data_IF_870413043410
#
_entry.id   IF_870413043410
#
_cell.length_a   1.000
_cell.length_b   1.000
_cell.length_c   1.000
_cell.angle_alpha   90.00
_cell.angle_beta   90.00
_cell.angle_gamma   90.00
#
_symmetry.space_group_name_H-M   'P 1'
#
loop_
_entity.id
_entity.type
_entity.pdbx_description
1 polymer ?
#
# COMPACT_ATOMS: atom_id res chain seq x y z
N UNK A 1 23.08 24.57 -11.40
CA UNK A 1 22.16 24.45 -11.51
C UNK A 1 20.84 24.60 -10.27
N UNK A 2 19.99 25.48 -9.56
CA UNK A 2 19.79 25.28 -8.16
C UNK A 2 18.80 24.07 -8.62
N UNK A 3 19.28 23.24 -7.37
CA UNK A 3 17.97 21.96 -6.90
C UNK A 3 16.88 22.44 -6.84
N UNK A 4 16.11 22.54 -7.25
CA UNK A 4 14.40 22.90 -6.86
C UNK A 4 14.19 21.62 -6.38
N UNK A 5 14.27 21.89 -4.60
CA UNK A 5 13.19 21.09 -4.15
C UNK A 5 12.11 21.20 -4.55
N UNK A 6 11.39 19.92 -4.36
CA UNK A 6 10.07 19.98 -4.20
C UNK A 6 9.12 20.84 -3.83
N UNK A 7 8.36 20.97 -3.96
CA UNK A 7 7.27 22.40 -3.30
C UNK A 7 6.47 21.17 -2.50
N UNK A 8 6.44 21.40 -1.10
CA UNK A 8 5.21 21.09 -0.66
C UNK A 8 4.05 21.59 -0.43
N UNK A 9 2.93 20.91 -1.38
CA UNK A 9 1.39 21.57 -1.19
C UNK A 9 1.25 22.03 0.61
N UNK A 10 0.28 22.53 0.68
CA UNK A 10 -0.21 22.60 1.88
C UNK A 10 -0.83 21.46 2.49
N UNK A 11 -0.77 21.36 3.64
CA UNK A 11 -1.70 20.24 4.56
C UNK A 11 -2.73 20.36 3.83
N UNK A 12 -4.21 20.67 4.14
CA UNK A 12 -5.46 20.50 3.27
C UNK A 12 -5.44 20.31 1.76
N UNK A 13 -4.89 20.72 0.77
CA UNK A 13 -4.59 20.21 -0.01
C UNK A 13 -3.95 18.62 -0.11
N UNK A 14 -3.22 18.15 0.64
CA UNK A 14 -2.68 17.08 1.20
C UNK A 14 -3.76 16.03 1.29
N UNK A 15 -4.39 16.39 2.10
CA UNK A 15 -5.86 15.68 2.48
C UNK A 15 -7.09 16.02 2.02
N UNK A 16 -7.09 16.58 0.88
CA UNK A 16 -7.86 17.14 0.12
C UNK A 16 -8.22 15.42 -0.67
N UNK A 17 -9.83 14.52 -1.07
CA UNK A 17 -9.78 13.18 -1.61
C UNK A 17 -9.03 13.45 -3.29
N UNK A 18 -8.42 12.75 -3.46
CA UNK A 18 -8.39 12.28 -4.86
C UNK A 18 -9.09 11.27 -5.71
N UNK A 19 -9.26 11.58 -7.01
CA UNK A 19 -9.56 10.43 -7.42
C UNK A 19 -8.83 9.17 -7.99
N UNK A 20 -9.54 7.98 -7.93
CA UNK A 20 -8.96 6.83 -7.87
C UNK A 20 -8.00 6.45 -8.81
N UNK A 21 -6.67 5.58 -8.66
CA UNK A 21 -5.66 5.54 -9.09
C UNK A 21 -5.95 4.40 -10.48
N UNK A 22 -5.92 4.73 -11.41
CA UNK A 22 -5.92 3.77 -12.67
C UNK A 22 -4.95 2.92 -12.91
N UNK A 23 -5.32 1.51 -13.26
CA UNK A 23 -4.18 0.82 -13.34
C UNK A 23 -4.24 0.33 -15.27
N UNK A 24 -2.90 -0.29 -15.36
CA UNK A 24 -2.05 -0.08 -17.05
C UNK A 24 -0.94 0.29 -17.43
N UNK A 25 -0.40 0.00 -18.51
CA UNK A 25 0.99 0.83 -18.98
C UNK A 25 1.05 2.02 -19.55
N UNK A 26 -0.24 2.58 -19.62
CA UNK A 26 0.15 3.91 -19.68
C UNK A 26 0.35 5.39 -19.02
N UNK A 27 0.92 6.13 -18.65
CA UNK A 27 1.51 7.72 -18.25
C UNK A 27 0.07 8.18 -17.98
N UNK A 28 -0.50 8.58 -17.16
CA UNK A 28 -1.57 9.18 -16.44
C UNK A 28 -1.80 10.31 -17.25
N UNK A 29 -3.01 10.42 -17.95
CA UNK A 29 -3.48 11.54 -18.36
C UNK A 29 -3.33 13.24 -17.56
N UNK A 30 -3.09 14.20 -18.11
CA UNK A 30 -3.04 14.99 -16.90
C UNK A 30 -4.03 15.54 -16.56
N UNK A 31 -3.63 15.83 -15.17
CA UNK A 31 -4.55 15.44 -14.13
C UNK A 31 -4.99 14.43 -13.57
N UNK A 32 -4.46 13.04 -14.53
CA UNK A 32 -5.27 11.34 -13.54
C UNK A 32 -3.69 11.02 -12.92
N UNK A 33 -4.18 10.01 -12.07
CA UNK A 33 -3.15 9.82 -11.23
C UNK A 33 -3.35 7.87 -11.30
N UNK A 34 -2.09 6.68 -11.19
CA UNK A 34 -1.53 5.54 -11.55
C UNK A 34 -1.67 5.70 -12.97
N UNK A 35 -1.71 4.60 -13.70
CA UNK A 35 -1.15 3.92 -14.86
C UNK A 35 -0.35 3.21 -14.43
N UNK A 36 1.09 3.75 -15.84
CA UNK A 36 2.39 2.90 -15.52
C UNK A 36 3.10 3.88 -14.12
N UNK A 37 2.62 4.48 -13.71
CA UNK A 37 2.85 5.20 -12.32
C UNK A 37 2.11 4.85 -11.01
N UNK A 38 2.23 3.25 -11.05
CA UNK A 38 1.17 2.94 -9.79
C UNK A 38 2.61 2.18 -9.24
N UNK A 39 2.00 1.46 -7.61
CA UNK A 39 2.49 0.39 -6.73
C UNK A 39 2.22 -0.78 -7.98
N UNK A 40 1.16 -1.01 -8.52
CA UNK A 40 1.28 -2.44 -8.94
C UNK A 40 2.49 -2.55 -10.33
N UNK A 41 2.90 -1.43 -10.73
CA UNK A 41 4.03 -1.24 -11.86
C UNK A 41 4.86 -2.00 -11.45
N UNK A 42 5.95 -1.76 -9.92
CA UNK A 42 6.65 -1.73 -9.54
C UNK A 42 7.57 -2.71 -9.87
N UNK A 43 7.09 -4.60 -9.37
CA UNK A 43 7.94 -5.78 -9.94
C UNK A 43 8.01 -6.03 -10.87
N UNK A 44 6.74 -5.61 -12.14
CA UNK A 44 6.90 -5.72 -13.41
C UNK A 44 7.65 -5.04 -13.92
N UNK A 45 8.39 -4.05 -13.76
CA UNK A 45 9.15 -3.04 -13.98
C UNK A 45 10.39 -3.14 -14.01
N UNK A 46 10.44 -4.13 -12.93
CA UNK A 46 11.72 -4.55 -11.95
C UNK A 46 11.97 -5.58 -12.74
N UNK A 47 11.17 -6.87 -13.33
CA UNK A 47 11.61 -7.52 -13.70
C UNK A 47 12.12 -7.81 -15.02
N UNK A 48 11.87 -6.45 -15.88
CA UNK A 48 12.07 -6.40 -17.34
C UNK A 48 13.58 -5.86 -17.13
N UNK A 49 13.31 -4.83 -16.03
CA UNK A 49 15.21 -4.17 -16.22
C UNK A 49 16.22 -5.26 -15.55
N UNK A 50 16.02 -6.77 -14.86
CA UNK A 50 16.80 -7.51 -14.84
C UNK A 50 16.64 -8.50 -16.06
N UNK A 51 15.99 -8.26 -17.02
CA UNK A 51 15.61 -8.97 -18.15
C UNK A 51 15.05 -9.97 -18.49
N UNK A 52 13.86 -10.55 -17.35
CA UNK A 52 13.00 -11.46 -17.30
C UNK A 52 12.11 -10.37 -17.31
N UNK A 53 11.00 -10.17 -18.23
CA UNK A 53 9.76 -9.19 -18.73
C UNK A 53 8.54 -10.47 -17.77
N UNK A 54 8.23 -10.30 -16.93
CA UNK A 54 6.91 -10.53 -16.64
C UNK A 54 5.58 -9.55 -16.30
N UNK A 55 4.67 -10.05 -17.53
CA UNK A 55 3.24 -9.43 -17.97
C UNK A 55 2.86 -10.28 -16.48
N UNK A 56 1.37 -9.40 -16.18
CA UNK A 56 0.25 -9.37 -15.54
C UNK A 56 -1.27 -9.33 -16.33
N UNK A 57 -2.08 -9.79 -15.51
CA UNK A 57 -3.09 -9.30 -16.01
C UNK A 57 -3.71 -7.69 -16.12
N UNK A 58 -2.94 -7.35 -15.33
CA UNK A 58 -3.16 -5.38 -15.63
C UNK A 58 -1.93 -5.09 -16.57
N UNK A 59 -0.84 -5.34 -16.55
CA UNK A 59 0.04 -5.33 -17.30
C UNK A 59 0.92 -5.84 -18.49
N UNK A 60 0.74 -5.86 -19.46
CA UNK A 60 1.19 -6.71 -20.81
C UNK A 60 2.78 -6.02 -21.24
N UNK A 61 2.75 -5.16 -20.83
CA UNK A 61 4.39 -4.72 -21.44
C UNK A 61 5.09 -4.52 -20.21
N UNK A 62 5.42 -5.11 -19.66
CA UNK A 62 6.92 -4.75 -18.11
C UNK A 62 8.20 -3.65 -18.84
N UNK A 63 8.15 -3.74 -20.27
CA UNK A 63 9.43 -2.90 -20.56
C UNK A 63 8.88 -1.53 -20.67
N UNK A 64 7.32 -1.13 -21.20
CA UNK A 64 6.98 0.49 -21.00
C UNK A 64 7.09 0.60 -19.34
N UNK A 65 6.84 -0.32 -18.28
CA UNK A 65 6.54 0.31 -17.31
C UNK A 65 7.58 0.23 -16.95
N UNK A 66 9.27 -0.32 -17.27
CA UNK A 66 10.33 -0.14 -16.89
C UNK A 66 10.82 1.63 -17.44
N UNK A 67 10.29 1.94 -18.78
CA UNK A 67 10.77 2.90 -18.80
C UNK A 67 9.78 4.02 -18.43
N UNK A 68 8.68 4.03 -18.19
CA UNK A 68 7.42 5.17 -17.38
C UNK A 68 8.33 5.28 -16.05
N UNK A 69 8.53 4.38 -15.43
CA UNK A 69 9.29 4.44 -14.08
C UNK A 69 10.30 5.16 -14.27
N UNK A 70 11.43 4.73 -15.22
CA UNK A 70 12.43 5.54 -15.22
C UNK A 70 13.43 4.63 -14.79
N UNK A 71 13.28 3.24 -14.95
CA UNK A 71 14.26 1.78 -14.42
C UNK A 71 15.40 1.69 -15.26
N UNK A 72 16.73 1.54 -14.82
CA UNK A 72 17.92 1.47 -15.90
C UNK A 72 17.83 -0.20 -16.04
N UNK A 73 18.56 -0.77 -17.30
CA UNK A 73 19.10 -2.20 -16.69
C UNK A 73 19.77 -2.51 -15.89
N UNK A 74 19.79 -3.72 -15.14
CA UNK A 74 20.17 -4.10 -14.40
C UNK A 74 20.57 -5.66 -14.07
N UNK A 75 21.71 -6.24 -13.64
CA UNK A 75 21.63 -7.57 -13.76
C UNK A 75 21.13 -8.00 -12.26
N UNK A 76 21.03 -7.16 -11.27
CA UNK A 76 20.58 -7.57 -9.55
C UNK A 76 19.95 -6.10 -9.31
N UNK A 77 18.75 -6.47 -9.50
CA UNK A 77 17.67 -5.59 -8.28
C UNK A 77 17.97 -5.80 -6.39
N UNK A 78 17.68 -4.62 -5.97
CA UNK A 78 16.93 -4.84 -4.77
C UNK A 78 15.57 -3.86 -4.31
N UNK A 79 14.58 -4.34 -4.33
CA UNK A 79 13.43 -3.77 -3.65
C UNK A 79 13.44 -3.36 -2.53
N UNK A 80 13.45 -2.00 -1.96
CA UNK A 80 12.63 -1.94 -0.44
C UNK A 80 11.05 -1.44 -0.46
N UNK A 81 10.48 -2.31 0.55
CA UNK A 81 8.91 -1.00 0.67
C UNK A 81 9.18 -1.07 2.63
N UNK A 82 9.08 0.15 2.89
CA UNK A 82 8.87 0.76 3.92
C UNK A 82 7.51 1.06 4.13
N UNK A 83 6.88 0.34 5.02
CA UNK A 83 5.39 0.20 5.25
C UNK A 83 5.52 1.93 5.78
N UNK A 84 4.32 2.42 5.23
CA UNK A 84 3.81 3.92 5.46
C UNK A 84 4.60 5.12 5.45
N UNK A 85 5.61 4.73 4.86
CA UNK A 85 6.27 6.03 4.36
C UNK A 85 5.94 6.51 2.84
N UNK A 86 4.78 7.35 3.03
CA UNK A 86 4.40 8.19 2.18
C UNK A 86 5.12 9.21 1.63
N UNK A 87 5.06 9.62 -0.01
CA UNK A 87 6.28 10.57 -0.78
C UNK A 87 5.94 12.03 0.15
N UNK A 88 4.71 12.40 0.37
CA UNK A 88 4.59 13.82 1.09
C UNK A 88 5.60 14.01 2.52
N UNK A 89 4.92 12.44 3.34
CA UNK A 89 6.00 12.23 4.81
C UNK A 89 7.36 12.55 4.17
N UNK A 90 7.92 12.33 3.35
CA UNK A 90 9.57 12.28 3.21
C UNK A 90 9.86 13.63 2.89
N UNK A 91 9.01 14.09 1.71
CA UNK A 91 9.64 15.73 1.52
C UNK A 91 9.44 16.32 2.87
N UNK A 92 7.91 16.45 3.62
CA UNK A 92 7.73 17.17 5.19
C UNK A 92 9.22 16.92 6.46
N UNK A 93 9.76 16.15 5.84
CA UNK A 93 10.97 15.18 6.98
C UNK A 93 12.71 15.50 6.52
N UNK A 94 12.46 16.09 5.09
CA UNK A 94 13.48 15.70 4.09
C UNK A 94 14.81 15.70 4.57
N UNK A 95 15.14 17.21 5.75
CA UNK A 95 16.28 17.51 6.76
C UNK A 95 16.76 16.50 7.38
N UNK A 96 15.74 15.21 7.87
CA UNK A 96 16.17 13.79 8.65
C UNK A 96 16.70 12.57 8.00
N UNK A 97 16.76 12.91 6.70
CA UNK A 97 17.23 12.06 5.54
C UNK A 97 17.92 11.88 4.95
N UNK A 98 19.34 12.15 5.36
CA UNK A 98 20.61 12.42 4.08
C UNK A 98 20.61 11.58 3.02
N UNK A 99 20.36 10.98 3.27
CA UNK A 99 20.63 9.50 2.01
C UNK A 99 19.12 9.53 1.14
N UNK A 100 17.59 9.44 0.99
CA UNK A 100 16.72 10.24 0.41
C UNK A 100 16.55 11.47 0.16
N UNK A 101 17.18 12.43 0.87
CA UNK A 101 17.28 13.59 0.64
C UNK A 101 18.53 13.88 -0.83
N UNK A 102 19.39 13.17 -0.65
CA UNK A 102 20.85 12.67 -2.26
C UNK A 102 19.76 12.57 -2.93
N UNK A 103 18.85 11.36 -3.34
CA UNK A 103 18.60 10.45 -4.25
C UNK A 103 17.26 11.93 -4.46
N UNK A 104 16.26 12.47 -3.98
CA UNK A 104 15.69 13.37 -4.20
C UNK A 104 15.94 14.78 -5.29
N UNK A 105 17.61 14.87 -5.09
CA UNK A 105 18.25 15.33 -6.34
C UNK A 105 18.05 15.11 -7.79
N UNK A 106 17.62 14.05 -7.96
CA UNK A 106 17.50 13.35 -9.93
C UNK A 106 15.87 13.76 -9.93
N UNK A 107 15.68 14.17 -10.79
CA UNK A 107 14.01 14.21 -11.61
C UNK A 107 13.63 13.71 -11.30
N UNK A 108 14.09 12.10 -12.06
CA UNK A 108 13.18 10.82 -11.78
C UNK A 108 12.59 10.44 -10.11
N UNK A 109 13.34 10.44 -9.41
CA UNK A 109 12.71 10.73 -8.11
C UNK A 109 11.83 12.07 -7.18
N UNK A 110 11.81 13.08 -8.04
CA UNK A 110 11.24 14.48 -8.12
C UNK A 110 9.51 13.88 -7.67
N UNK A 111 8.87 13.04 -8.30
CA UNK A 111 7.42 12.74 -8.29
C UNK A 111 7.42 11.44 -7.47
N UNK A 112 5.48 11.58 -7.15
CA UNK A 112 5.29 10.39 -6.41
C UNK A 112 5.02 9.22 -7.50
N UNK A 113 4.17 7.84 -7.30
CA UNK A 113 3.06 6.80 -8.03
C UNK A 113 2.32 6.97 -7.11
N UNK A 114 1.50 6.50 -7.19
CA UNK A 114 0.35 5.91 -6.74
C UNK A 114 0.14 4.85 -6.03
N UNK A 115 -0.61 4.20 -4.72
CA UNK A 115 -0.60 3.20 -4.67
C UNK A 115 -2.48 2.69 -4.80
N UNK A 116 -2.41 1.33 -4.40
CA UNK A 116 -4.03 1.05 -4.33
C UNK A 116 -5.18 1.86 -3.49
N UNK A 117 -6.20 1.25 -3.96
CA UNK A 117 -7.48 1.67 -2.98
C UNK A 117 -8.09 0.21 -1.83
N UNK A 118 -8.20 0.42 -1.18
CA UNK A 118 -7.77 1.32 -0.29
C UNK A 118 -6.20 0.98 0.22
N UNK A 119 -5.48 2.54 0.67
CA UNK A 119 -4.32 2.55 0.47
C UNK A 119 -3.90 1.92 2.20
N UNK A 120 -3.96 0.53 1.92
CA UNK A 120 -3.88 -0.54 3.35
C UNK A 120 -2.54 -1.03 3.02
N UNK A 121 -1.95 -1.73 4.01
CA UNK A 121 -0.70 -2.95 3.96
C UNK A 121 -1.44 -4.24 3.35
N UNK A 122 -2.63 -4.94 3.41
CA UNK A 122 -3.37 -5.79 3.32
C UNK A 122 -3.41 -6.03 1.36
N UNK A 123 -4.02 -4.57 0.85
CA UNK A 123 -4.64 -4.21 -0.42
C UNK A 123 -3.27 -4.52 -1.11
N UNK A 124 -2.36 -3.49 -0.70
CA UNK A 124 -1.29 -2.92 -1.18
C UNK A 124 -0.37 -3.52 -1.50
N UNK A 125 0.32 -4.70 -1.03
CA UNK A 125 1.40 -6.04 -0.65
C UNK A 125 0.65 -6.53 -1.74
N UNK A 126 -0.48 -7.11 -1.78
CA UNK A 126 -0.99 -8.24 -2.75
C UNK A 126 -1.27 -7.60 -4.59
N UNK A 127 -1.21 -5.89 -4.15
CA UNK A 127 -1.43 -5.73 -5.53
C UNK A 127 0.84 -5.51 -5.68
N UNK A 128 1.29 -5.23 -5.08
CA UNK A 128 2.44 -5.06 -5.28
C UNK A 128 3.46 -6.47 -5.44
N UNK A 129 3.18 -7.59 -4.84
CA UNK A 129 3.52 -8.55 -4.93
C UNK A 129 2.60 -9.49 -6.35
N UNK A 130 1.92 -9.00 -6.73
CA UNK A 130 1.36 -9.54 -7.93
C UNK A 130 1.52 -9.09 -9.07
N UNK A 131 1.91 -7.72 -9.11
CA UNK A 131 1.41 -7.11 -10.00
C UNK A 131 0.19 -6.38 -10.51
N UNK A 132 -0.85 -6.82 -10.14
CA UNK A 132 -2.23 -6.34 -10.40
C UNK A 132 -3.26 -5.55 -9.48
N UNK A 133 -4.03 -5.83 -8.72
CA UNK A 133 -4.81 -4.78 -8.11
C UNK A 133 -5.77 -5.40 -7.22
N UNK A 134 -6.39 -4.68 -6.29
CA UNK A 134 -7.75 -5.83 -5.21
C UNK A 134 -8.58 -6.23 -5.77
N UNK A 135 -9.08 -5.65 -6.78
CA UNK A 135 -10.24 -6.70 -7.23
C UNK A 135 -9.80 -7.96 -8.24
N UNK A 136 -8.77 -7.97 -8.61
CA UNK A 136 -8.15 -9.66 -8.97
C UNK A 136 -7.58 -10.38 -7.70
N UNK A 137 -6.69 -9.51 -6.81
CA UNK A 137 -6.24 -9.95 -5.53
C UNK A 137 -7.01 -11.03 -4.89
N UNK A 138 -8.16 -10.03 -4.69
CA UNK A 138 -9.61 -10.61 -3.20
C UNK A 138 -8.95 -10.22 -1.96
N UNK A 139 -8.24 -9.42 -1.87
CA UNK A 139 -7.45 -8.17 -0.88
C UNK A 139 -7.78 -6.85 -0.69
N UNK A 140 -9.15 -6.90 -0.50
CA UNK A 140 -10.11 -5.67 -0.38
C UNK A 140 -9.81 -4.89 0.38
N UNK A 141 -9.37 -4.76 1.78
CA UNK A 141 -9.33 -4.43 3.17
C UNK A 141 -8.83 -4.69 3.89
N UNK A 142 -8.43 -3.89 5.22
CA UNK A 142 -7.69 -4.43 6.28
C UNK A 142 -8.59 -5.43 6.48
N UNK A 143 -10.09 -5.27 6.92
CA UNK A 143 -11.25 -6.29 7.17
C UNK A 143 -12.09 -6.40 5.91
N UNK A 144 -12.38 -7.34 5.91
CA UNK A 144 -13.61 -7.86 4.69
C UNK A 144 -14.22 -8.92 5.31
N UNK A 145 -15.68 -9.23 4.77
CA UNK A 145 -16.79 -10.34 4.78
C UNK A 145 -15.79 -11.39 3.97
N UNK A 146 -15.63 -12.39 4.90
CA UNK A 146 -15.24 -13.89 4.38
C UNK A 146 -16.75 -14.58 3.61
N UNK A 147 -16.84 -14.50 2.56
CA UNK A 147 -18.12 -15.67 1.48
C UNK A 147 -18.12 -16.91 1.99
N UNK A 148 -17.22 -17.47 2.49
CA UNK A 148 -17.42 -18.64 2.97
C UNK A 148 -18.25 -19.10 3.99
N UNK A 149 -18.10 -18.13 5.20
CA UNK A 149 -19.11 -18.40 6.58
C UNK A 149 -19.96 -17.22 6.46
N UNK A 150 -19.91 -15.88 5.83
CA UNK A 150 -20.49 -14.64 6.18
C UNK A 150 -19.84 -13.55 7.30
N UNK A 151 -18.80 -13.71 7.85
CA UNK A 151 -18.38 -13.28 9.42
C UNK A 151 -17.45 -12.16 8.34
N UNK A 152 -17.05 -11.51 9.26
CA UNK A 152 -16.03 -10.05 9.22
C UNK A 152 -14.48 -11.44 9.54
N UNK A 153 -13.55 -11.08 7.96
CA UNK A 153 -12.17 -11.55 8.99
C UNK A 153 -11.06 -10.55 8.74
N UNK A 154 -10.60 -10.84 9.64
CA UNK A 154 -9.07 -9.95 9.12
C UNK A 154 -7.56 -10.15 8.78
N UNK A 155 -7.45 -9.20 7.51
CA UNK A 155 -6.58 -10.10 6.72
C UNK A 155 -4.78 -9.68 6.96
N UNK A 156 -4.53 -9.31 8.14
CA UNK A 156 -2.73 -9.38 9.07
C UNK A 156 -2.61 -10.47 9.26
N UNK A 157 -3.58 -10.96 10.39
CA UNK A 157 -3.57 -11.67 10.91
C UNK A 157 -4.40 -13.33 10.22
N UNK A 158 -5.30 -13.39 9.22
CA UNK A 158 -5.91 -14.19 8.49
C UNK A 158 -7.11 -14.66 9.39
N UNK A 159 -7.33 -13.78 9.91
CA UNK A 159 -8.66 -14.74 11.84
C UNK A 159 -9.36 -14.50 10.70
N UNK A 160 -10.02 -15.61 10.82
CA UNK A 160 -11.69 -15.74 10.22
C UNK A 160 -11.60 -15.59 8.64
N UNK A 161 -10.22 -15.38 7.77
CA UNK A 161 -10.50 -15.84 6.20
C UNK A 161 -10.02 -16.91 5.47
N UNK A 162 -10.59 -16.71 4.36
CA UNK A 162 -10.36 -18.44 3.80
C UNK A 162 -8.75 -18.37 3.85
N UNK A 163 -7.75 -19.56 3.61
CA UNK A 163 -6.78 -20.14 3.28
C UNK A 163 -6.06 -18.68 2.31
N UNK A 164 -4.87 -18.64 2.22
CA UNK A 164 -4.40 -17.48 1.67
C UNK A 164 -4.17 -18.05 0.25
N UNK A 165 -4.46 -19.14 -0.08
CA UNK A 165 -3.83 -19.59 -1.47
C UNK A 165 -5.33 -19.48 -2.17
N UNK A 166 -6.33 -19.47 -1.55
CA UNK A 166 -7.68 -19.57 -1.76
C UNK A 166 -8.47 -18.28 -1.90
N UNK A 167 -8.19 -17.68 -0.95
CA UNK A 167 -8.21 -16.17 -1.11
C UNK A 167 -7.36 -15.12 -2.33
N UNK A 168 -6.74 -15.32 -2.55
CA UNK A 168 -5.22 -14.83 -3.01
C UNK A 168 -5.25 -15.50 -4.77
N UNK A 169 -5.41 -15.52 -5.55
CA UNK A 169 -5.51 -16.74 -6.94
C UNK A 169 -4.38 -16.01 -7.62
N UNK A 170 -4.12 -14.87 -8.01
CA UNK A 170 -2.88 -14.30 -8.97
C UNK A 170 -1.53 -14.69 -8.59
N UNK A 171 -0.94 -15.56 -9.32
CA UNK A 171 0.73 -15.47 -9.23
C UNK A 171 1.84 -14.61 -8.87
N UNK A 172 2.25 -14.21 -8.00
CA UNK A 172 3.12 -13.42 -7.65
C UNK A 172 3.92 -13.05 -8.52
N UNK A 173 5.24 -12.29 -8.72
CA UNK A 173 5.66 -11.94 -9.68
C UNK A 173 7.11 -12.73 -9.08
N UNK A 174 7.36 -13.07 -7.91
CA UNK A 174 8.41 -13.83 -7.10
C UNK A 174 8.29 -14.89 -7.77
N UNK A 175 6.87 -15.78 -7.74
CA UNK A 175 6.36 -16.91 -8.01
C UNK A 175 7.07 -17.20 -9.83
N UNK A 176 6.18 -16.42 -10.49
CA UNK A 176 7.06 -16.35 -11.89
C UNK A 176 8.27 -16.16 -12.42
N UNK A 177 9.02 -15.66 -11.46
CA UNK A 177 10.69 -15.46 -12.15
C UNK A 177 11.24 -16.75 -11.19
N UNK A 178 11.06 -17.26 -10.54
CA UNK A 178 11.60 -18.38 -9.80
C UNK A 178 11.21 -19.69 -10.51
N UNK A 179 9.96 -19.67 -11.26
CA UNK A 179 9.71 -20.90 -12.58
C UNK A 179 11.00 -20.27 -13.59
N UNK A 180 11.41 -19.33 -13.57
CA UNK A 180 12.19 -19.15 -14.83
C UNK A 180 13.60 -19.40 -14.60
N UNK A 181 13.61 -19.71 -13.45
CA UNK A 181 15.12 -19.99 -12.64
C UNK A 181 16.00 -19.00 -11.91
N UNK A 182 15.17 -17.84 -12.17
CA UNK A 182 15.76 -16.57 -11.71
C UNK A 182 15.70 -16.57 -9.85
N UNK A 183 16.75 -16.23 -9.31
CA UNK A 183 17.22 -16.21 -7.63
C UNK A 183 15.72 -15.36 -7.59
N UNK A 184 14.78 -15.21 -6.35
CA UNK A 184 14.26 -14.48 -5.66
C UNK A 184 14.77 -14.32 -3.89
N UNK A 185 14.77 -13.59 -3.67
CA UNK A 185 15.04 -13.37 -2.10
C UNK A 185 14.60 -12.44 -1.34
N UNK A 186 13.63 -12.66 -0.53
CA UNK A 186 12.82 -11.80 0.33
C UNK A 186 13.86 -12.24 2.16
N UNK A 187 14.25 -10.78 2.60
CA UNK A 187 14.53 -10.78 3.90
C UNK A 187 14.04 -9.60 4.54
N UNK A 188 13.46 -10.36 5.78
CA UNK A 188 12.57 -10.29 6.70
C UNK A 188 12.98 -10.37 8.22
N UNK A 189 11.69 -10.21 8.69
CA UNK A 189 11.51 -10.36 10.06
C UNK A 189 11.50 -11.89 9.76
N UNK A 190 12.00 -12.60 11.06
CA UNK A 190 11.15 -14.21 11.39
C UNK A 190 9.23 -14.59 11.08
N UNK A 191 9.23 -13.83 12.20
CA UNK A 191 7.67 -13.91 12.13
C UNK A 191 6.77 -13.35 10.63
N UNK A 192 7.13 -13.07 9.91
CA UNK A 192 6.58 -13.18 8.16
C UNK A 192 7.00 -14.15 7.26
N UNK A 193 7.85 -15.04 8.06
CA UNK A 193 8.70 -15.92 6.77
C UNK A 193 7.32 -16.81 6.14
N UNK A 194 6.58 -17.03 7.42
CA UNK A 194 5.51 -18.27 6.97
C UNK A 194 3.99 -17.45 7.40
N UNK A 195 3.85 -16.28 7.51
CA UNK A 195 2.65 -15.40 7.86
C UNK A 195 1.88 -15.81 6.08
N UNK A 196 0.42 -16.27 6.85
CA UNK A 196 -1.02 -15.85 5.89
C UNK A 196 -0.44 -14.93 4.73
N UNK A 197 -0.25 -13.79 4.85
CA UNK A 197 -0.02 -12.72 4.09
C UNK A 197 1.12 -12.70 3.41
N UNK A 198 2.14 -13.25 3.76
CA UNK A 198 3.42 -13.24 2.94
C UNK A 198 2.84 -14.59 2.01
N UNK A 199 2.09 -15.24 2.49
CA UNK A 199 2.01 -16.61 1.40
C UNK A 199 0.43 -16.47 0.31
N UNK A 200 -0.16 -15.35 0.87
CA UNK A 200 -0.87 -14.53 -0.72
C UNK A 200 -0.59 -13.67 -1.15
N UNK A 201 0.38 -12.46 -0.55
CA UNK A 201 0.88 -11.80 -1.44
C UNK A 201 2.31 -11.68 -1.90
N UNK A 202 3.10 -12.38 -1.46
CA UNK A 202 4.98 -12.48 -1.48
C UNK A 202 5.51 -14.09 -1.56
N UNK A 203 4.69 -15.02 -2.06
CA UNK A 203 5.59 -16.31 -2.23
C UNK A 203 5.67 -16.36 -3.54
N UNK A 204 7.36 -17.26 -3.22
CA UNK A 204 7.72 -17.50 -4.21
C UNK A 204 9.33 -17.37 -3.95
N UNK A 205 9.35 -16.61 -3.32
CA UNK A 205 11.15 -15.93 -2.79
C UNK A 205 11.69 -17.07 -1.91
N UNK A 206 13.02 -17.60 -1.61
CA UNK A 206 13.76 -17.91 -0.63
C UNK A 206 13.63 -16.69 0.25
N UNK A 207 13.07 -17.36 1.48
CA UNK A 207 13.10 -16.04 2.52
C UNK A 207 13.86 -16.45 3.60
N UNK A 208 15.07 -15.02 3.68
CA UNK A 208 15.66 -14.98 4.68
C UNK A 208 15.37 -14.48 5.92
N UNK A 209 15.23 -15.17 6.94
CA UNK A 209 14.87 -14.16 8.43
C UNK A 209 15.61 -14.05 9.01
N UNK A 210 15.78 -12.49 9.81
CA UNK A 210 16.63 -11.70 10.57
C UNK A 210 15.90 -10.86 11.52
N UNK A 211 16.35 -11.17 13.11
CA UNK A 211 15.27 -10.16 14.30
C UNK A 211 16.35 -9.20 13.87
N UNK A 212 17.46 -9.46 13.94
CA UNK A 212 18.48 -7.74 13.98
C UNK A 212 18.25 -7.24 12.25
N UNK A 213 17.73 -5.84 12.71
CA UNK A 213 18.03 -4.94 11.48
C UNK A 213 18.97 -4.50 10.79
N UNK A 214 20.18 -4.73 11.18
CA UNK A 214 21.40 -4.60 10.19
C UNK A 214 22.02 -5.86 9.66
N UNK A 215 21.89 -7.09 10.03
CA UNK A 215 21.48 -8.19 9.96
C UNK A 215 20.47 -8.59 8.60
N UNK A 216 19.33 -7.81 8.53
CA UNK A 216 18.74 -8.15 7.45
C UNK A 216 19.02 -7.38 6.47
N UNK A 217 19.50 -6.10 6.38
CA UNK A 217 20.19 -5.38 5.33
C UNK A 217 21.62 -5.83 4.80
N UNK A 218 22.08 -6.46 5.76
CA UNK A 218 23.33 -7.31 5.19
C UNK A 218 23.31 -8.43 4.71
N UNK A 219 22.04 -9.19 4.82
CA UNK A 219 21.35 -10.52 4.19
C UNK A 219 20.94 -10.10 2.37
N UNK A 220 20.00 -8.67 2.49
CA UNK A 220 19.91 -8.57 1.14
C UNK A 220 21.01 -7.86 0.56
N UNK A 221 21.99 -7.27 0.60
CA UNK A 221 23.27 -7.15 0.09
C UNK A 221 23.86 -8.27 -0.55
N UNK A 222 24.46 -9.22 0.71
CA UNK A 222 24.48 -10.50 0.02
C UNK A 222 24.03 -11.33 -0.97
N UNK A 223 22.76 -11.30 -0.85
CA UNK A 223 21.63 -12.07 -1.89
C UNK A 223 21.87 -10.92 -3.05
N UNK A 224 21.95 -9.95 -3.28
CA UNK A 224 22.61 -8.92 -4.23
C UNK A 224 23.49 -9.28 -5.30
N UNK A 225 24.56 -9.86 -4.60
CA UNK A 225 25.56 -10.96 -5.34
C UNK A 225 25.31 -11.37 -6.20
N UNK A 226 24.39 -12.30 -6.27
CA UNK A 226 23.84 -13.20 -7.62
C UNK A 226 22.76 -12.37 -8.33
N UNK A 227 22.27 -12.11 -9.95
CA UNK A 227 22.01 -11.76 -10.18
C UNK A 227 20.24 -11.77 -9.88
N UNK A 228 19.14 -11.39 -10.28
CA UNK A 228 17.82 -11.26 -9.71
C UNK A 228 17.72 -10.41 -9.07
N UNK A 229 16.48 -10.72 -8.24
CA UNK A 229 15.74 -9.70 -7.61
C UNK A 229 15.52 -10.09 -5.94
N UNK A 230 16.03 -9.02 -4.75
CA UNK A 230 15.84 -9.29 -3.95
C UNK A 230 14.54 -8.31 -3.10
N UNK A 231 13.50 -8.54 -1.98
CA UNK A 231 13.23 -7.75 -1.76
C UNK A 231 13.14 -7.43 -0.20
N UNK A 232 12.99 -6.48 0.57
CA UNK A 232 13.45 -5.90 1.82
C UNK A 232 11.94 -5.47 2.06
N UNK A 233 11.61 -6.11 3.89
CA UNK A 233 10.53 -5.35 4.22
C UNK A 233 10.94 -4.29 5.31
N UNK A 234 10.65 -3.06 5.41
CA UNK A 234 11.10 -2.56 7.07
C UNK A 234 9.67 -1.62 7.20
N UNK A 235 8.82 -2.19 8.35
CA UNK A 235 7.61 -1.95 9.11
C UNK A 235 7.55 -0.73 10.24
N UNK A 236 8.76 -0.29 10.77
CA UNK A 236 9.06 0.31 11.67
C UNK A 236 8.28 1.32 11.86
N UNK A 237 8.27 2.24 10.61
CA UNK A 237 7.80 3.70 10.44
C UNK A 237 6.51 3.77 10.30
N UNK A 238 5.56 2.31 9.55
CA UNK A 238 3.91 2.56 9.98
C UNK A 238 3.84 2.33 11.27
N UNK A 239 4.43 1.01 12.33
CA UNK A 239 4.55 0.64 13.67
C UNK A 239 4.81 1.98 14.53
N UNK A 240 5.45 2.85 14.22
CA UNK A 240 5.74 4.05 15.01
C UNK A 240 4.75 4.99 14.60
N UNK A 241 4.50 5.50 13.80
CA UNK A 241 3.29 6.31 13.43
C UNK A 241 2.01 5.75 13.61
N UNK A 242 1.45 4.95 13.91
CA UNK A 242 0.66 4.15 14.50
C UNK A 242 0.14 4.43 15.92
N UNK A 243 1.47 4.45 16.62
CA UNK A 243 1.34 4.52 18.36
C UNK A 243 1.86 5.89 18.67
N UNK A 244 2.52 6.79 17.96
CA UNK A 244 3.23 7.73 18.63
C UNK A 244 3.06 9.25 17.69
N UNK A 245 2.04 8.77 16.53
CA UNK A 245 2.12 10.14 15.53
C UNK A 245 3.37 10.56 14.59
N UNK A 246 3.18 10.35 12.93
CA UNK A 246 3.89 10.33 11.84
C UNK A 246 5.00 11.45 12.31
N UNK A 247 4.52 12.73 13.05
CA UNK A 247 5.38 13.94 12.67
C UNK A 247 6.07 14.10 14.55
N UNK A 248 5.81 12.85 15.30
CA UNK A 248 6.68 12.53 16.56
C UNK A 248 7.79 12.81 16.41
N UNK A 249 8.80 13.02 17.39
CA UNK A 249 10.22 12.30 17.67
C UNK A 249 10.70 11.59 17.41
N UNK A 250 9.38 10.79 18.14
CA UNK A 250 9.69 8.40 17.68
C UNK A 250 9.84 8.64 16.51
N UNK A 251 9.00 9.23 16.11
CA UNK A 251 9.06 8.79 14.21
C UNK A 251 10.32 9.24 13.57
N UNK A 252 10.65 10.35 13.48
CA UNK A 252 11.36 11.09 13.82
C UNK A 252 13.10 10.38 13.71
N UNK A 253 13.34 9.96 15.15
CA UNK A 253 14.13 8.73 15.34
C UNK A 253 14.03 7.24 14.91
N UNK A 254 12.93 6.81 14.11
CA UNK A 254 12.90 5.78 13.25
C UNK A 254 12.80 6.31 11.70
N UNK A 255 12.91 7.15 11.15
CA UNK A 255 13.27 7.75 9.81
C UNK A 255 14.26 7.58 9.73
N UNK A 256 15.14 8.65 10.93
CA UNK A 256 16.58 8.46 10.29
C UNK A 256 17.37 7.37 10.45
N UNK A 257 16.91 6.19 11.58
CA UNK A 257 17.49 5.03 11.41
C UNK A 257 17.08 4.20 10.01
N UNK A 258 15.78 4.10 9.64
CA UNK A 258 15.42 3.70 7.95
C UNK A 258 16.46 4.49 7.17
N UNK A 259 16.81 5.77 7.26
CA UNK A 259 17.97 6.58 6.23
C UNK A 259 19.03 5.69 6.15
N UNK A 260 19.37 5.68 7.78
CA UNK A 260 20.46 4.99 8.32
C UNK A 260 21.10 3.88 7.28
N UNK A 261 19.80 2.67 7.54
CA UNK A 261 19.12 1.82 7.19
C UNK A 261 19.64 1.59 5.29
N UNK A 262 19.32 2.38 4.75
CA UNK A 262 19.04 2.61 3.27
C UNK A 262 20.62 2.83 2.76
N UNK A 263 21.08 3.87 3.83
CA UNK A 263 22.23 4.30 3.31
C UNK A 263 23.59 3.20 3.68
N UNK A 264 23.40 2.36 4.52
CA UNK A 264 24.13 0.80 4.76
C UNK A 264 23.91 -0.11 3.74
N UNK A 265 23.02 -0.20 2.89
CA UNK A 265 22.37 -1.27 1.83
C UNK A 265 23.43 -0.71 0.63
N UNK A 266 23.08 0.41 0.40
CA UNK A 266 23.49 1.13 -1.10
C UNK A 266 24.95 0.84 -0.71
N UNK A 267 25.82 1.46 -0.26
CA UNK A 267 27.34 0.98 0.17
C UNK A 267 27.34 -0.33 0.06
N UNK A 268 26.58 -1.66 0.98
CA UNK A 268 26.61 -2.90 0.81
C UNK A 268 26.61 -3.73 -0.45
N UNK A 269 25.76 -3.30 -1.18
CA UNK A 269 25.61 -4.19 -2.58
C UNK A 269 26.40 -3.68 -3.75
N UNK A 270 26.55 -5.04 -4.20
CA UNK A 270 27.16 -4.99 -5.30
C UNK A 270 27.18 -3.58 -6.49
N UNK A 271 28.60 -2.79 -7.37
CA UNK A 271 28.42 -1.82 -7.95
C UNK A 271 27.38 -1.95 -9.21
N UNK A 272 26.61 -1.07 -9.60
CA UNK A 272 25.49 -1.34 -11.03
C UNK A 272 24.16 -2.09 -10.17
N UNK A 273 24.31 -2.29 -8.62
CA UNK A 273 22.56 -3.32 -8.27
C UNK A 273 21.90 -1.55 -8.50
N UNK A 274 20.71 -1.94 -8.89
CA UNK A 274 19.62 -1.66 -9.16
C UNK A 274 18.81 -1.25 -7.87
N UNK A 275 18.56 -0.21 -7.07
CA UNK A 275 17.56 -0.12 -5.42
C UNK A 275 16.59 0.96 -6.18
N UNK A 276 15.36 0.01 -5.64
CA UNK A 276 13.95 1.00 -5.29
C UNK A 276 13.65 0.85 -3.97
N UNK A 277 13.05 2.04 -3.65
CA UNK A 277 12.93 2.21 -2.37
C UNK A 277 11.30 2.93 -2.34
N UNK A 278 10.27 2.11 -2.08
CA UNK A 278 8.80 2.20 -2.14
C UNK A 278 8.16 2.19 -1.08
N UNK A 279 6.85 2.41 -0.87
CA UNK A 279 5.98 2.59 0.74
C UNK A 279 4.78 1.47 0.17
N UNK A 280 3.91 0.97 1.28
CA UNK A 280 3.00 0.55 0.19
C UNK A 280 1.46 1.63 0.42
N UNK A 281 1.83 2.85 1.45
CA UNK A 281 1.28 4.23 1.98
C UNK A 281 1.84 5.17 2.29
N UNK A 282 0.92 6.07 2.37
CA UNK A 282 1.35 7.07 3.37
C UNK A 282 0.46 7.34 4.43
N UNK A 283 0.51 8.50 5.40
CA UNK A 283 0.53 7.94 6.49
C UNK A 283 -0.52 9.58 7.22
N UNK A 284 -1.56 9.92 7.49
CA UNK A 284 -2.20 11.21 8.34
C UNK A 284 -1.79 11.11 9.52
N UNK A 285 -2.21 12.53 10.38
CA UNK A 285 -2.77 12.81 11.43
C UNK A 285 -4.16 12.63 11.57
N UNK A 286 -4.54 11.89 12.59
CA UNK A 286 -5.60 11.81 12.86
C UNK A 286 -6.39 12.67 13.52
N UNK A 287 -7.83 13.23 13.51
CA UNK A 287 -8.39 14.56 14.65
C UNK A 287 -8.85 13.62 15.54
N UNK A 288 -9.10 13.45 16.78
CA UNK A 288 -9.97 13.32 17.83
C UNK A 288 -11.00 13.87 18.09
N UNK A 289 -11.06 15.18 17.40
CA UNK A 289 -12.67 15.74 17.47
C UNK A 289 -12.93 15.03 15.97
N UNK A 290 -12.46 15.08 14.89
CA UNK A 290 -13.14 14.19 13.63
C UNK A 290 -13.35 13.31 13.78
N UNK A 291 -13.14 12.31 14.96
CA UNK A 291 -13.80 10.89 15.32
C UNK A 291 -14.94 10.49 15.17
N UNK A 292 -15.29 9.51 14.57
CA UNK A 292 -16.73 9.36 14.60
C UNK A 292 -17.17 7.79 14.87
N UNK A 293 -17.83 7.56 15.98
CA UNK A 293 -18.36 6.35 16.50
C UNK A 293 -19.49 5.81 16.11
N UNK A 294 -19.38 4.99 14.96
CA UNK A 294 -20.91 4.83 14.78
C UNK A 294 -21.91 3.93 15.51
N UNK A 295 -21.19 3.70 16.47
CA UNK A 295 -22.10 2.95 17.65
C UNK A 295 -22.91 3.74 18.22
N UNK A 296 -22.28 4.83 18.06
CA UNK A 296 -23.11 6.35 18.90
C UNK A 296 -24.09 6.80 17.86
N UNK A 297 -23.91 6.63 16.72
CA UNK A 297 -25.11 6.95 15.45
C UNK A 297 -25.99 6.07 15.05
N UNK A 298 -27.24 5.43 15.77
CA UNK A 298 -27.78 4.53 15.22
C UNK A 298 -28.84 4.71 14.01
N UNK A 299 -28.35 5.89 13.15
CA UNK A 299 -29.08 5.91 12.03
C UNK A 299 -28.19 5.48 10.92
N UNK A 300 -27.27 5.77 11.24
CA UNK A 300 -25.60 5.37 10.44
C UNK A 300 -25.96 3.71 10.15
N UNK A 301 -26.16 2.33 11.04
CA UNK A 301 -26.13 1.28 11.31
C UNK A 301 -27.34 0.55 10.56
N UNK A 302 -28.86 1.36 10.57
CA UNK A 302 -30.09 0.93 9.75
C UNK A 302 -29.99 0.27 8.64
N UNK A 303 -30.16 -0.85 8.45
CA UNK A 303 -29.92 -1.93 7.43
C UNK A 303 -28.29 -2.42 7.31
N UNK A 304 -27.68 -2.38 8.06
CA UNK A 304 -26.94 -2.58 8.02
C UNK A 304 -26.19 -3.83 8.89
N UNK A 305 -25.63 -5.61 7.96
CA UNK A 305 -25.87 -6.23 8.96
C UNK A 305 -24.22 -6.19 9.65
N UNK A 306 -23.11 -6.17 8.37
CA UNK A 306 -22.18 -6.02 9.25
C UNK A 306 -21.27 -4.81 8.83
N UNK A 307 -19.75 -4.22 9.07
CA UNK A 307 -18.94 -3.24 9.33
C UNK A 307 -17.89 -4.03 8.77
N UNK A 308 -17.23 -3.64 7.72
CA UNK A 308 -15.50 -4.14 7.75
C UNK A 308 -14.86 -3.31 7.41
N UNK A 309 -13.66 -3.26 7.13
CA UNK A 309 -12.70 -2.36 6.65
C UNK A 309 -11.92 -1.74 7.42
N UNK A 310 -11.09 -0.60 6.95
CA UNK A 310 -10.34 -0.24 8.40
C UNK A 310 -10.81 1.60 8.43
N UNK A 311 -10.82 2.88 10.03
CA UNK A 311 -11.24 3.60 9.92
C UNK A 311 -11.25 4.81 9.00
N UNK A 312 -10.47 4.33 8.01
CA UNK A 312 -10.37 5.46 7.05
C UNK A 312 -11.31 5.17 5.63
N UNK A 313 -11.44 3.95 5.78
CA UNK A 313 -12.45 3.22 4.38
C UNK A 313 -12.97 2.20 5.12
N UNK A 314 -14.10 2.39 5.31
CA UNK A 314 -15.28 1.31 6.05
C UNK A 314 -15.94 0.72 4.78
N UNK A 315 -15.83 -0.21 4.94
CA UNK A 315 -17.40 -1.13 4.05
C UNK A 315 -17.95 -1.57 4.78
N UNK A 316 -19.28 -1.36 4.72
CA UNK A 316 -20.53 -1.73 5.05
C UNK A 316 -21.38 -2.82 4.54
N UNK A 317 -21.81 -3.95 5.24
CA UNK A 317 -22.81 -4.85 4.49
C UNK A 317 -24.19 -4.57 4.73
N UNK A 318 -25.30 -4.94 3.98
CA UNK A 318 -26.14 -4.80 4.17
C UNK A 318 -27.00 -6.23 4.53
N UNK A 319 -28.86 -5.88 5.27
CA UNK A 319 -29.07 -6.74 5.80
C UNK A 319 -29.61 -7.22 4.13
N UNK A 320 -30.24 -8.71 4.07
CA UNK A 320 -30.60 -9.64 2.89
C UNK A 320 -32.04 -8.49 2.73
N UNK A 321 -32.08 -8.19 1.33
CA UNK A 321 -32.64 -6.89 0.75
C UNK A 321 -32.86 -5.61 1.04
N UNK A 322 -32.23 -5.51 1.87
CA UNK A 322 -31.78 -3.69 2.14
C UNK A 322 -31.36 -3.19 0.25
N UNK A 323 -31.88 -2.16 0.24
CA UNK A 323 -31.16 -1.63 -0.77
C UNK A 323 -29.65 -0.61 -0.71
N UNK A 324 -29.01 -0.70 -1.20
CA UNK A 324 -27.54 -0.55 -0.88
C UNK A 324 -27.41 1.31 -1.13
N UNK A 325 -28.16 1.71 -1.81
CA UNK A 325 -28.36 3.24 -2.36
C UNK A 325 -28.94 4.23 -1.06
N UNK A 326 -29.73 3.00 -0.54
CA UNK A 326 -30.66 3.97 0.34
C UNK A 326 -29.72 4.21 2.04
N UNK A 327 -28.85 2.73 2.19
CA UNK A 327 -28.02 2.83 2.97
C UNK A 327 -26.62 4.16 2.57
N UNK A 328 -26.07 4.12 1.34
CA UNK A 328 -25.39 4.83 1.23
C UNK A 328 -25.99 6.40 1.16
N UNK A 329 -27.26 6.90 0.88
CA UNK A 329 -27.67 8.45 0.80
C UNK A 329 -28.02 8.66 2.13
N UNK A 330 -28.07 7.71 2.96
CA UNK A 330 -28.33 7.61 4.47
C UNK A 330 -26.71 8.46 5.23
N UNK A 331 -25.70 7.61 4.63
CA UNK A 331 -24.30 7.69 5.20
C UNK A 331 -24.16 8.96 4.60
N UNK A 332 -24.22 9.57 3.49
CA UNK A 332 -23.91 10.67 2.39
C UNK A 332 -24.33 12.49 3.09
N UNK A 333 -25.53 11.76 3.84
CA UNK A 333 -26.81 12.93 4.47
C UNK A 333 -26.00 13.39 5.97
N UNK A 334 -25.68 12.25 6.63
CA UNK A 334 -24.80 12.36 7.77
C UNK A 334 -23.43 12.63 7.98
N UNK A 335 -22.22 12.49 7.04
CA UNK A 335 -21.30 12.64 6.64
C UNK A 335 -21.19 14.11 6.03
N UNK A 336 -21.53 14.12 5.35
CA UNK A 336 -21.51 15.54 4.42
C UNK A 336 -20.50 15.36 3.15
N UNK A 337 -19.25 16.16 3.67
CA UNK A 337 -17.73 16.71 3.54
C UNK A 337 -17.07 15.48 3.82
N UNK A 338 -17.51 15.16 5.06
CA UNK A 338 -16.32 14.19 5.73
C UNK A 338 -15.97 12.90 5.11
N UNK A 339 -16.83 12.35 4.52
CA UNK A 339 -15.93 11.50 3.81
C UNK A 339 -17.22 11.08 1.72
N UNK A 340 -16.18 10.07 1.35
CA UNK A 340 -16.98 9.79 0.02
C UNK A 340 -17.37 8.89 -0.15
N UNK A 341 -18.94 8.41 0.16
CA UNK A 341 -19.92 7.57 0.05
C UNK A 341 -20.24 6.72 -1.43
N UNK A 342 -19.94 5.89 -1.75
CA UNK A 342 -19.76 4.88 -2.51
C UNK A 342 -20.74 3.69 -2.35
N UNK A 343 -21.74 2.89 -3.34
CA UNK A 343 -22.19 2.01 -3.50
C UNK A 343 -21.01 0.90 -4.28
N UNK A 344 -21.24 -0.50 -3.78
CA UNK A 344 -20.64 -1.54 -4.57
C UNK A 344 -20.03 -1.17 -5.75
N UNK A 345 -21.54 -0.89 -6.68
CA UNK A 345 -21.15 -0.84 -8.21
C UNK A 345 -20.77 0.36 -8.85
N UNK A 346 -21.31 1.55 -8.06
CA UNK A 346 -19.85 3.09 -8.05
C UNK A 346 -18.58 2.92 -7.80
N UNK A 347 -18.00 2.23 -6.86
CA UNK A 347 -17.20 1.97 -6.72
C UNK A 347 -16.42 0.82 -8.11
N UNK A 348 -16.91 -0.34 -7.79
CA UNK A 348 -16.37 -0.95 -9.55
C UNK A 348 -16.34 -0.20 -10.46
N UNK A 349 -17.37 0.70 -10.73
CA UNK A 349 -17.64 1.63 -12.19
C UNK A 349 -16.20 2.55 -12.75
N UNK A 350 -15.98 2.98 -11.44
CA UNK A 350 -15.47 4.47 -11.26
C UNK A 350 -13.58 3.43 -10.87
N UNK A 351 -13.27 2.31 -10.87
CA UNK A 351 -12.32 1.30 -10.98
C UNK A 351 -11.47 1.66 -9.72
N UNK A 352 -11.92 1.70 -8.52
CA UNK A 352 -11.47 2.34 -7.16
C UNK A 352 -11.07 0.73 -6.51
N UNK A 353 -10.66 -0.49 -7.10
CA UNK A 353 -10.56 -1.51 -7.00
C UNK A 353 -9.78 -2.33 -8.40
N UNK A 354 -9.69 -1.41 -9.11
CA UNK A 354 -9.00 -1.82 -10.54
C UNK A 354 -10.55 -2.74 -11.08
N UNK A 355 -10.29 -3.99 -12.10
CA UNK A 355 -10.92 -4.73 -12.86
C UNK A 355 -11.57 -6.01 -11.20
N UNK A 356 -12.68 -6.23 -11.33
CA UNK A 356 -12.73 -6.99 -10.03
C UNK A 356 -13.56 -8.73 -11.02
N UNK A 357 -13.13 -9.34 -10.23
CA UNK A 357 -13.60 -10.78 -10.14
C UNK A 357 -15.05 -11.19 -10.12
N UNK A 358 -15.72 -11.70 -10.35
CA UNK A 358 -16.86 -12.35 -9.74
C UNK A 358 -16.68 -12.72 -8.10
N UNK A 359 -15.86 -13.74 -7.71
CA UNK A 359 -15.26 -14.35 -6.66
C UNK A 359 -15.24 -12.94 -5.38
N UNK A 360 -14.83 -11.84 -6.06
CA UNK A 360 -14.50 -10.66 -5.19
C UNK A 360 -15.30 -10.23 -4.67
N UNK A 361 -16.43 -9.89 -5.45
CA UNK A 361 -17.62 -8.56 -5.31
C UNK A 361 -17.88 -8.89 -3.94
N UNK A 362 -18.38 -10.20 -3.25
CA UNK A 362 -19.46 -9.97 -2.03
C UNK A 362 -17.98 -9.91 -0.80
N UNK A 363 -17.01 -9.66 -1.01
CA UNK A 363 -15.81 -9.22 0.08
C UNK A 363 -15.62 -7.89 0.09
N UNK A 364 -16.13 -7.03 -1.29
CA UNK A 364 -16.31 -5.45 -0.76
C UNK A 364 -17.47 -5.09 -0.61
N UNK A 365 -17.42 -4.28 0.43
CA UNK A 365 -18.95 -3.64 1.13
C UNK A 365 -19.78 -3.66 0.24
N UNK A 366 -21.26 -3.82 0.53
CA UNK A 366 -22.52 -2.77 0.07
C UNK A 366 -22.20 -1.45 -0.40
N UNK A 367 -21.92 -0.93 0.15
CA UNK A 367 -21.56 0.71 0.74
C UNK A 367 -20.19 0.45 1.34
N UNK A 368 -19.09 1.65 0.60
CA UNK A 368 -17.52 1.63 0.79
C UNK A 368 -18.06 3.29 1.06
N UNK A 369 -17.11 3.56 2.17
CA UNK A 369 -17.11 5.07 2.68
C UNK A 369 -15.44 5.12 3.25
N UNK A 370 -15.04 6.31 2.03
CA UNK A 370 -13.48 6.01 2.05
C UNK A 370 -13.87 8.05 2.97
N UNK A 371 -13.09 7.92 4.20
CA UNK A 371 -13.28 9.44 5.26
C UNK A 371 -12.17 10.27 4.45
N UNK A 372 -12.48 11.81 4.34
CA UNK A 372 -11.94 12.96 3.94
C UNK A 372 -11.22 13.15 4.78
N UNK A 373 -10.51 14.65 4.68
CA UNK A 373 -9.83 14.86 5.36
C UNK A 373 -8.59 14.18 6.84
N UNK A 374 -8.66 14.84 8.24
CA UNK A 374 -8.74 13.69 9.45
C UNK A 374 -9.85 13.14 9.90
N UNK A 375 -10.53 12.87 9.43
CA UNK A 375 -11.89 12.34 9.75
C UNK A 375 -11.60 10.37 9.95
N UNK A 376 -11.88 10.36 11.04
CA UNK A 376 -11.74 8.91 11.34
C UNK A 376 -13.20 8.54 11.65
N UNK A 377 -13.66 7.07 11.39
CA UNK A 377 -14.80 6.32 11.39
C UNK A 377 -14.30 4.81 11.99
N UNK A 378 -14.97 4.72 13.56
CA UNK A 378 -14.84 3.73 14.44
C UNK A 378 -16.01 3.13 14.78
N UNK A 379 -15.99 2.04 15.42
CA UNK A 379 -16.88 1.10 16.07
C UNK A 379 -16.52 1.30 17.38
N UNK A 380 -17.45 1.28 18.98
CA UNK A 380 -16.47 1.19 19.99
C UNK A 380 -17.59 -0.43 20.11
N UNK A 381 -18.46 -1.01 19.68
CA UNK A 381 -19.00 -2.36 19.74
C UNK A 381 -17.98 -3.00 19.50
N UNK A 382 -17.27 -2.66 18.79
CA UNK A 382 -16.10 -4.36 18.03
C UNK A 382 -14.82 -4.02 18.36
N UNK A 383 -14.19 -2.54 17.94
CA UNK A 383 -12.89 -2.05 18.41
C UNK A 383 -12.32 -1.47 20.02
N UNK A 384 -11.22 -2.34 20.03
CA UNK A 384 -10.43 -1.88 21.37
C UNK A 384 -10.26 -0.12 21.43
N UNK A 385 -10.29 0.26 22.66
CA UNK A 385 -9.77 1.79 22.82
C UNK A 385 -8.75 2.44 21.81
N UNK A 386 -7.68 1.88 22.24
CA UNK A 386 -6.58 1.81 21.50
C UNK A 386 -6.57 1.93 20.13
N UNK A 387 -7.23 1.20 18.97
CA UNK A 387 -7.10 0.91 18.21
C UNK A 387 -8.04 2.02 17.10
N UNK A 388 -8.90 2.50 18.46
CA UNK A 388 -10.11 3.73 18.10
C UNK A 388 -9.67 5.01 17.30
N UNK A 389 -8.20 5.42 18.73
CA UNK A 389 -7.33 6.39 19.10
C UNK A 389 -5.90 6.65 18.54
N UNK A 390 -5.75 6.07 17.58
CA UNK A 390 -4.87 5.81 17.06
C UNK A 390 -4.60 7.47 16.64
N UNK A 391 -2.98 7.89 17.07
CA UNK A 391 -2.39 9.15 16.31
C UNK A 391 -2.86 9.61 14.71
N UNK A 392 -2.37 8.50 14.51
CA UNK A 392 -1.78 8.60 12.87
C UNK A 392 -2.41 7.07 11.79
N UNK A 393 -3.08 7.86 11.12
CA UNK A 393 -3.62 6.68 10.48
C UNK A 393 -3.57 6.55 8.82
N UNK A 394 -4.01 5.49 7.96
CA UNK A 394 -4.17 5.68 6.31
C UNK A 394 -5.21 4.36 6.14
N UNK A 395 -5.81 5.01 4.95
CA UNK A 395 -6.38 3.79 4.31
C UNK A 395 -7.38 4.60 3.19
N UNK A 396 -7.82 5.43 3.27
CA UNK A 396 -9.02 6.67 2.72
C UNK A 396 -7.91 7.06 1.34
N UNK A 397 -8.44 8.01 0.57
CA UNK A 397 -7.96 8.63 -1.20
C UNK A 397 -7.17 9.80 -0.98
N UNK A 398 -6.70 10.05 0.21
CA UNK A 398 -6.08 11.69 0.11
C UNK A 398 -4.64 11.54 -0.76
N UNK A 399 -3.76 12.47 -0.99
CA UNK A 399 -2.69 12.44 -1.87
C UNK A 399 -1.45 12.36 -0.49
N UNK A 400 -1.94 12.67 0.95
CA UNK A 400 -0.88 12.15 1.66
C UNK A 400 -0.65 10.60 1.81
N UNK A 401 -1.84 9.69 2.19
CA UNK A 401 -1.96 8.53 2.10
C UNK A 401 -2.14 7.81 0.92
N UNK A 402 -2.48 8.36 -0.47
CA UNK A 402 -1.81 7.37 -1.99
C UNK A 402 -0.75 7.89 -2.68
N UNK A 403 -0.24 8.68 -2.42
CA UNK A 403 0.87 9.48 -3.23
C UNK A 403 2.05 8.83 -2.53
N UNK A 404 3.06 7.24 -2.79
CA UNK A 404 3.89 6.66 -2.21
C UNK A 404 5.27 7.14 -2.99
N UNK A 405 6.40 6.86 -2.67
CA UNK A 405 7.62 7.18 -3.28
C UNK A 405 7.87 6.39 -4.09
N UNK A 406 8.45 6.34 -5.22
CA UNK A 406 9.20 5.54 -6.22
C UNK A 406 10.77 5.88 -6.19
N UNK A 407 11.70 5.50 -5.57
CA UNK A 407 12.91 6.87 -5.59
C UNK A 407 14.05 5.31 -6.20
N UNK A 408 14.86 5.84 -7.26
CA UNK A 408 15.83 4.66 -7.61
C UNK A 408 17.34 5.72 -7.59
N UNK A 409 17.87 4.56 -7.29
CA UNK A 409 19.52 4.74 -6.81
C UNK A 409 20.26 3.44 -7.37
N UNK A 410 21.36 3.70 -7.85
CA UNK A 410 22.26 2.80 -8.63
C UNK A 410 23.44 2.85 -8.11
N UNK A 411 23.99 1.90 -7.42
CA UNK A 411 25.04 1.32 -6.31
C UNK A 411 26.36 1.76 -7.14
#
# INVERSE_FOLDING_TARGET
>A
MGTMSVEVPEIDQLLAMTSPARYGDELPDEGGRGGALHLSSVLPAISSAIGHPIPTAIHADPKRLQEALGLPDARSAVVVLVDGLGYWNINMRLGHSPYLRSLMADSVNQRPIATCMPSTTVAAMSTFGTGTCPGLTGMTGYTQLNPDNGEICQLISFKNAPAPLKLQQQPTIFERLAEQDVRVTSSGLPKFAFSALTQAALRGSDYISNDDPRRRIMTAAKAANTPGLTYVYLRDVDKIGHNYGWDSDKWIGTYERIDAQLSLLRRSVPKNTLIVIVADHGMITADPEACIDIASEPQLMRGVANVGGEPRCVMLYGEDGENPEDIAARWRDVLGERAQVRTRWQAIEEGVYGPVDERVKSMIGDVVVSAAGSTTIVDSRTQAEKAMHLPSVHGSLTYMESDIPCLIDVA
#
